data_IF_542943701624
#
_entry.id   IF_542943701624
#
_cell.length_a   1.000
_cell.length_b   1.000
_cell.length_c   1.000
_cell.angle_alpha   90.00
_cell.angle_beta   90.00
_cell.angle_gamma   90.00
#
_symmetry.space_group_name_H-M   'P 1'
#
loop_
_entity.id
_entity.type
_entity.pdbx_description
1 polymer ?
#
# COMPACT_ATOMS: atom_id res chain seq x y z
N UNK A 1 5.44 -23.09 -67.17
CA UNK A 1 5.33 -21.65 -67.56
C UNK A 1 6.81 -21.14 -66.80
N UNK A 2 7.78 -20.16 -67.80
CA UNK A 2 8.71 -19.39 -66.95
C UNK A 2 9.60 -19.74 -65.78
N UNK A 3 10.82 -20.08 -65.49
CA UNK A 3 11.78 -19.65 -66.19
C UNK A 3 12.15 -18.25 -66.12
N UNK A 4 13.08 -18.35 -64.72
CA UNK A 4 14.31 -17.08 -65.13
C UNK A 4 15.19 -17.42 -63.82
N UNK A 5 16.64 -17.65 -64.57
CA UNK A 5 17.84 -17.98 -63.81
C UNK A 5 18.62 -16.45 -63.99
N UNK A 6 19.74 -15.54 -63.20
CA UNK A 6 20.71 -15.33 -63.84
C UNK A 6 21.25 -14.96 -61.98
N UNK A 7 22.70 -15.60 -61.48
CA UNK A 7 24.00 -15.66 -62.18
C UNK A 7 24.82 -14.28 -62.57
N UNK A 8 25.23 -13.91 -62.68
CA UNK A 8 27.13 -14.87 -61.76
C UNK A 8 28.13 -12.93 -61.64
N UNK A 9 29.33 -13.81 -60.79
CA UNK A 9 30.34 -13.04 -60.31
C UNK A 9 31.22 -11.94 -61.33
N UNK A 10 31.79 -11.47 -60.83
CA UNK A 10 32.71 -10.49 -61.64
C UNK A 10 33.60 -9.98 -60.92
N UNK A 11 35.07 -10.49 -60.05
CA UNK A 11 36.52 -10.48 -60.96
C UNK A 11 37.06 -9.20 -60.88
N UNK A 12 38.35 -9.14 -60.63
CA UNK A 12 39.97 -8.34 -61.00
C UNK A 12 40.07 -6.96 -60.15
N UNK A 13 40.94 -6.99 -59.24
CA UNK A 13 42.55 -7.17 -59.53
C UNK A 13 42.77 -6.25 -60.54
N UNK A 14 44.10 -5.40 -60.16
CA UNK A 14 44.66 -5.03 -61.15
C UNK A 14 45.64 -3.81 -60.65
N UNK A 15 47.07 -3.94 -59.95
CA UNK A 15 48.25 -3.07 -60.06
C UNK A 15 48.64 -1.75 -59.97
N UNK A 16 49.10 -1.22 -59.71
CA UNK A 16 50.47 -0.33 -60.35
C UNK A 16 50.46 1.35 -60.07
N UNK A 17 51.11 1.68 -59.08
CA UNK A 17 52.52 2.20 -59.03
C UNK A 17 52.89 3.67 -60.30
N UNK A 18 53.17 4.94 -59.70
CA UNK A 18 53.97 5.55 -59.81
C UNK A 18 54.05 7.20 -58.89
N UNK A 19 55.02 7.17 -58.03
CA UNK A 19 56.27 7.12 -57.87
C UNK A 19 56.50 8.74 -58.34
N UNK A 20 57.17 9.69 -57.31
CA UNK A 20 58.03 10.70 -57.27
C UNK A 20 57.49 11.73 -56.15
N UNK A 21 57.97 11.22 -54.82
CA UNK A 21 59.39 11.92 -54.46
C UNK A 21 59.54 13.45 -54.38
N UNK A 22 59.90 13.44 -52.86
CA UNK A 22 60.60 14.61 -52.05
C UNK A 22 59.75 16.35 -51.40
N UNK A 23 59.66 16.15 -50.60
CA UNK A 23 60.27 17.26 -49.79
C UNK A 23 60.61 17.22 -48.28
N UNK A 24 61.62 17.28 -48.10
CA UNK A 24 62.34 16.85 -46.68
C UNK A 24 61.98 17.93 -45.76
N UNK A 25 62.26 17.23 -44.33
CA UNK A 25 62.51 17.45 -42.98
C UNK A 25 62.48 18.79 -42.95
N UNK A 26 61.47 19.70 -41.70
CA UNK A 26 62.11 19.63 -40.29
C UNK A 26 61.54 19.23 -39.21
N UNK A 27 62.02 18.79 -38.42
CA UNK A 27 61.91 18.25 -36.92
C UNK A 27 62.48 19.67 -35.79
N UNK A 28 61.51 20.04 -35.75
CA UNK A 28 61.85 20.94 -34.33
C UNK A 28 61.70 20.40 -33.40
N UNK A 29 62.44 20.30 -32.02
CA UNK A 29 62.12 19.58 -30.62
C UNK A 29 61.43 20.68 -30.20
N UNK A 30 59.97 20.15 -29.93
CA UNK A 30 59.34 21.44 -28.96
C UNK A 30 59.68 20.86 -27.95
N UNK A 31 60.61 21.77 -27.20
CA UNK A 31 61.05 21.67 -25.99
C UNK A 31 59.59 22.43 -25.39
N UNK A 32 59.65 21.62 -24.03
CA UNK A 32 58.55 21.79 -23.36
C UNK A 32 58.79 23.13 -22.56
N UNK A 33 58.10 24.18 -22.45
CA UNK A 33 58.03 25.41 -21.21
C UNK A 33 56.94 24.79 -20.41
N UNK A 34 57.52 24.45 -19.26
CA UNK A 34 56.50 24.39 -18.18
C UNK A 34 55.38 24.80 -17.95
N UNK A 35 54.14 25.20 -17.70
CA UNK A 35 53.18 25.71 -16.89
C UNK A 35 53.66 26.78 -16.24
N UNK A 36 53.48 27.76 -15.95
CA UNK A 36 53.44 28.99 -15.34
C UNK A 36 52.46 28.18 -13.70
N UNK A 37 53.57 27.93 -12.84
CA UNK A 37 52.75 27.82 -11.35
C UNK A 37 51.93 28.42 -11.19
N UNK A 38 50.32 28.48 -11.83
CA UNK A 38 49.89 29.18 -10.98
C UNK A 38 49.22 29.09 -9.30
N UNK A 39 50.51 29.85 -8.47
CA UNK A 39 50.25 29.74 -7.16
C UNK A 39 48.53 30.03 -6.33
N UNK A 40 47.58 29.14 -6.58
CA UNK A 40 46.52 29.48 -6.13
C UNK A 40 46.80 30.12 -4.95
N UNK A 41 45.88 31.36 -4.33
CA UNK A 41 46.09 32.14 -3.37
C UNK A 41 46.22 31.20 -2.08
N UNK A 42 46.04 31.65 -1.00
CA UNK A 42 46.25 31.38 0.13
C UNK A 42 45.04 30.63 0.35
N UNK A 43 44.56 29.63 0.56
CA UNK A 43 43.41 29.12 1.14
C UNK A 43 43.14 30.13 2.55
N UNK A 44 42.63 31.41 3.05
CA UNK A 44 42.10 32.39 4.00
C UNK A 44 40.89 31.15 4.41
N UNK A 45 41.73 30.73 5.50
CA UNK A 45 40.37 29.47 6.12
C UNK A 45 39.17 30.60 6.56
N UNK A 46 38.28 30.12 5.96
CA UNK A 46 37.05 31.27 6.32
C UNK A 46 36.44 30.13 7.71
N UNK A 47 37.21 31.11 8.49
CA UNK A 47 36.46 30.92 10.02
C UNK A 47 35.25 31.46 9.87
N UNK A 48 34.16 30.41 9.65
CA UNK A 48 33.53 30.30 10.10
C UNK A 48 32.80 30.56 11.76
N UNK A 49 32.63 31.52 11.50
CA UNK A 49 32.66 32.48 12.86
C UNK A 49 30.46 32.13 12.90
N UNK A 50 30.38 30.72 13.23
CA UNK A 50 29.38 30.60 13.99
C UNK A 50 29.65 31.02 15.21
N UNK A 51 28.30 32.42 15.36
CA UNK A 51 27.99 33.06 16.56
C UNK A 51 27.58 32.18 17.79
N UNK A 52 28.44 32.01 19.01
CA UNK A 52 27.85 31.44 20.30
C UNK A 52 26.36 31.77 20.26
N UNK A 53 25.46 31.42 19.55
CA UNK A 53 23.98 31.17 20.28
C UNK A 53 23.99 29.99 20.71
N UNK A 54 24.37 29.25 21.87
CA UNK A 54 23.89 28.09 22.54
C UNK A 54 22.62 28.61 22.90
N UNK A 55 21.46 28.87 22.42
CA UNK A 55 20.37 28.61 22.46
C UNK A 55 20.47 27.14 23.06
N UNK A 56 19.68 26.34 23.68
CA UNK A 56 19.29 24.70 23.60
C UNK A 56 18.38 25.15 22.55
N UNK A 57 18.68 24.39 21.75
CA UNK A 57 17.63 23.54 20.87
C UNK A 57 16.31 22.98 21.68
N UNK A 58 15.26 23.69 21.80
CA UNK A 58 14.45 23.09 22.78
C UNK A 58 14.11 21.70 22.45
N UNK A 59 14.53 20.44 23.27
CA UNK A 59 14.67 19.34 23.12
C UNK A 59 12.69 18.97 23.31
N UNK A 60 11.39 19.33 22.01
CA UNK A 60 10.59 19.48 21.37
C UNK A 60 11.22 17.48 20.94
N UNK A 61 11.01 16.67 21.76
CA UNK A 61 11.15 15.09 21.45
C UNK A 61 9.83 15.41 20.00
N UNK A 62 10.24 15.16 19.18
CA UNK A 62 9.01 14.67 18.09
C UNK A 62 7.78 13.94 18.48
N UNK A 63 6.76 14.29 19.59
CA UNK A 63 5.72 13.58 19.57
C UNK A 63 4.85 13.40 18.48
N UNK A 64 5.60 11.83 17.75
CA UNK A 64 4.93 11.38 17.57
C UNK A 64 3.39 10.87 18.44
N UNK A 65 2.47 11.95 18.72
CA UNK A 65 1.14 11.55 19.30
C UNK A 65 0.89 10.44 17.89
N UNK A 66 0.93 8.69 18.80
CA UNK A 66 0.01 7.80 17.94
C UNK A 66 -0.86 8.01 18.24
N UNK A 67 -1.56 9.11 18.25
CA UNK A 67 -3.15 9.23 17.48
C UNK A 67 -3.59 8.09 16.69
N UNK A 68 -3.98 6.65 16.98
CA UNK A 68 -4.52 5.48 16.65
C UNK A 68 -5.76 6.33 15.25
N UNK A 69 -5.54 6.06 14.25
CA UNK A 69 -6.30 6.44 13.51
C UNK A 69 -7.53 5.80 14.07
N UNK A 70 -8.43 6.81 13.82
CA UNK A 70 -9.92 6.93 14.44
C UNK A 70 -10.59 6.28 13.36
N UNK A 71 -10.81 4.95 13.39
CA UNK A 71 -12.01 4.61 12.19
C UNK A 71 -12.99 4.46 12.50
N UNK A 72 -13.68 5.27 11.09
CA UNK A 72 -15.31 6.08 11.30
C UNK A 72 -15.86 4.76 10.37
N UNK A 73 -17.02 3.96 10.89
CA UNK A 73 -17.68 3.45 10.49
C UNK A 73 -18.68 3.31 10.24
N UNK A 74 -18.63 3.63 8.97
CA UNK A 74 -19.65 4.56 7.35
C UNK A 74 -21.32 3.55 8.41
N UNK A 75 -22.43 4.83 8.56
CA UNK A 75 -23.75 4.49 9.13
C UNK A 75 -23.52 4.24 11.01
N UNK A 76 -22.63 4.54 11.60
CA UNK A 76 -22.50 4.02 13.06
C UNK A 76 -23.51 4.35 14.23
N UNK A 77 -23.74 3.43 14.09
CA UNK A 77 -24.26 2.64 15.53
C UNK A 77 -23.17 2.86 16.65
N UNK A 78 -22.79 2.70 17.43
CA UNK A 78 -21.58 2.50 18.31
C UNK A 78 -22.15 1.05 18.55
N UNK A 79 -21.24 0.48 18.06
CA UNK A 79 -21.71 -1.41 18.47
C UNK A 79 -21.80 -1.55 19.59
N UNK A 80 -21.22 -1.03 20.79
CA UNK A 80 -21.09 -1.29 22.37
C UNK A 80 -22.46 -0.52 23.14
N UNK A 81 -23.07 0.04 21.57
CA UNK A 81 -24.55 0.49 23.07
C UNK A 81 -25.73 -0.05 21.97
N UNK A 82 -25.52 -0.65 21.03
CA UNK A 82 -26.83 -0.93 20.28
C UNK A 82 -27.49 -2.37 20.93
N UNK A 83 -28.51 -2.58 21.23
CA UNK A 83 -29.16 -3.59 22.04
C UNK A 83 -30.75 -4.35 21.39
N UNK A 84 -30.41 -5.17 20.58
CA UNK A 84 -31.64 -6.28 19.94
C UNK A 84 -33.02 -6.10 20.53
N UNK A 85 -33.70 -5.11 19.96
CA UNK A 85 -34.54 -5.20 20.73
C UNK A 85 -35.76 -5.89 20.08
N UNK A 86 -35.62 -7.43 20.32
CA UNK A 86 -36.12 -8.27 19.97
C UNK A 86 -37.15 -8.53 21.17
N UNK A 87 -38.60 -7.97 20.45
CA UNK A 87 -40.25 -8.35 21.38
C UNK A 87 -40.57 -7.11 21.97
N UNK A 88 -39.63 -6.05 21.83
CA UNK A 88 -39.91 -5.17 22.70
C UNK A 88 -40.92 -3.91 22.02
N UNK A 89 -42.24 -3.32 23.25
CA UNK A 89 -43.41 -2.89 22.36
C UNK A 89 -42.69 -1.58 21.64
N UNK A 90 -42.57 -1.43 20.65
CA UNK A 90 -41.97 -0.21 19.55
C UNK A 90 -43.63 -0.18 19.12
N UNK A 91 -43.97 0.60 19.13
CA UNK A 91 -45.37 1.15 18.31
C UNK A 91 -45.63 1.22 17.08
N UNK A 92 -44.29 0.69 16.13
CA UNK A 92 -44.87 0.59 14.73
C UNK A 92 -44.23 -0.21 14.39
N UNK A 93 -45.71 -1.73 13.62
CA UNK A 93 -45.53 -2.69 13.63
C UNK A 93 -44.93 -2.82 11.77
N UNK A 94 -44.58 -1.51 11.14
CA UNK A 94 -44.64 -1.50 9.83
C UNK A 94 -43.42 -1.70 9.36
N UNK A 95 -42.88 -1.40 10.18
CA UNK A 95 -41.04 -1.57 9.85
C UNK A 95 -40.51 -2.90 10.52
N UNK A 96 -40.91 -3.67 10.78
CA UNK A 96 -40.86 -5.29 11.02
C UNK A 96 -41.30 -6.03 10.13
N UNK A 97 -39.62 -7.41 10.36
CA UNK A 97 -39.88 -8.11 9.08
C UNK A 97 -39.95 -9.21 10.12
N UNK A 98 -40.22 -10.60 9.40
CA UNK A 98 -40.04 -12.22 9.83
C UNK A 98 -38.83 -12.64 9.24
N UNK A 99 -37.70 -13.27 10.52
CA UNK A 99 -36.24 -13.37 9.45
C UNK A 99 -36.47 -15.03 9.78
N UNK A 100 -36.05 -15.74 8.87
CA UNK A 100 -36.21 -16.99 8.47
C UNK A 100 -35.03 -17.74 8.78
N UNK A 101 -34.05 -16.81 7.92
CA UNK A 101 -32.63 -17.44 8.35
C UNK A 101 -31.48 -16.18 8.27
N UNK A 102 -30.33 -15.97 8.79
CA UNK A 102 -29.34 -15.20 8.56
C UNK A 102 -28.22 -15.57 7.54
N UNK A 103 -27.77 -15.41 6.33
CA UNK A 103 -26.36 -15.66 5.83
C UNK A 103 -25.38 -14.63 5.82
N UNK A 104 -24.17 -15.38 6.32
CA UNK A 104 -23.11 -14.46 5.94
C UNK A 104 -22.28 -14.91 5.30
N UNK A 105 -21.69 -13.94 4.38
CA UNK A 105 -21.04 -14.26 2.83
C UNK A 105 -19.45 -13.81 3.26
N UNK A 106 -18.41 -13.73 3.32
CA UNK A 106 -17.43 -13.30 3.08
C UNK A 106 -16.13 -13.42 4.08
N UNK A 107 -17.21 -14.26 5.26
CA UNK A 107 -16.23 -14.54 6.55
C UNK A 107 -15.47 -15.50 6.63
N UNK A 108 -14.39 -15.68 5.99
CA UNK A 108 -12.91 -16.49 6.07
C UNK A 108 -12.28 -16.96 7.38
N UNK A 109 -12.17 -15.75 7.83
CA UNK A 109 -11.00 -15.61 9.34
C UNK A 109 -11.91 -15.76 11.05
N UNK A 110 -12.93 -15.58 10.44
CA UNK A 110 -13.76 -15.28 11.78
C UNK A 110 -15.38 -16.07 12.30
N UNK A 111 -15.30 -17.60 11.26
CA UNK A 111 -16.51 -18.37 11.03
C UNK A 111 -17.36 -18.48 12.36
N UNK A 112 -16.49 -19.00 13.20
CA UNK A 112 -16.82 -19.55 14.70
C UNK A 112 -17.51 -18.34 15.31
N UNK A 113 -16.70 -17.09 15.63
CA UNK A 113 -17.43 -16.15 16.43
C UNK A 113 -18.40 -15.44 16.11
N UNK A 114 -18.41 -15.46 14.81
CA UNK A 114 -19.11 -14.40 14.17
C UNK A 114 -20.29 -15.54 14.07
N UNK A 115 -20.52 -16.48 14.31
CA UNK A 115 -21.73 -17.42 14.09
C UNK A 115 -22.07 -17.69 15.64
N UNK A 116 -21.46 -17.46 16.57
CA UNK A 116 -21.60 -16.85 17.82
C UNK A 116 -22.79 -15.89 17.98
N UNK A 117 -21.90 -14.91 17.34
CA UNK A 117 -22.21 -13.62 17.67
C UNK A 117 -24.14 -13.83 16.92
N UNK A 118 -24.12 -14.50 16.13
CA UNK A 118 -25.71 -15.01 15.25
C UNK A 118 -26.33 -15.35 16.41
N UNK A 119 -26.08 -16.51 16.90
CA UNK A 119 -26.75 -17.08 17.85
C UNK A 119 -27.08 -16.55 18.50
N UNK A 120 -26.41 -15.44 19.38
CA UNK A 120 -26.82 -14.83 20.36
C UNK A 120 -27.45 -13.54 19.98
N UNK A 121 -27.62 -13.38 19.05
CA UNK A 121 -28.78 -12.08 18.44
C UNK A 121 -30.05 -12.54 18.98
N UNK A 122 -30.29 -14.03 18.66
CA UNK A 122 -31.52 -14.71 18.70
C UNK A 122 -32.78 -13.63 17.75
N UNK A 123 -32.34 -13.46 17.00
CA UNK A 123 -33.12 -13.09 15.41
C UNK A 123 -33.68 -13.83 14.54
N UNK A 124 -33.02 -15.12 14.62
CA UNK A 124 -33.25 -16.52 13.98
C UNK A 124 -34.81 -16.95 13.86
N UNK A 125 -35.88 -16.75 13.50
CA UNK A 125 -36.86 -17.22 13.52
C UNK A 125 -38.00 -16.36 14.42
N UNK A 126 -37.98 -14.87 14.56
CA UNK A 126 -38.35 -14.28 14.52
C UNK A 126 -38.31 -12.95 13.62
N UNK A 127 -39.19 -11.81 14.49
CA UNK A 127 -39.68 -10.23 13.52
C UNK A 127 -38.76 -9.45 14.32
N UNK A 128 -38.01 -8.69 13.64
CA UNK A 128 -36.91 -8.17 13.88
C UNK A 128 -37.18 -6.30 12.99
N UNK A 129 -36.22 -5.60 13.69
CA UNK A 129 -36.58 -4.49 13.00
C UNK A 129 -35.51 -3.72 11.92
N UNK A 130 -35.20 -3.28 11.22
CA UNK A 130 -33.82 -2.63 10.31
C UNK A 130 -32.96 -2.64 11.41
N UNK A 131 -33.08 -1.46 12.34
CA UNK A 131 -32.26 -1.49 13.67
C UNK A 131 -31.51 -2.48 13.82
N UNK A 132 -31.75 -3.96 13.86
CA UNK A 132 -31.62 -4.78 14.77
C UNK A 132 -30.86 -5.07 13.97
N UNK A 133 -31.04 -5.40 12.81
CA UNK A 133 -29.71 -5.98 11.38
C UNK A 133 -28.34 -4.96 11.48
N UNK A 134 -29.07 -3.78 11.39
CA UNK A 134 -28.19 -2.92 11.62
C UNK A 134 -27.20 -2.71 12.81
N UNK A 135 -27.48 -3.62 13.86
CA UNK A 135 -26.96 -3.63 15.22
C UNK A 135 -25.86 -5.23 14.67
N UNK A 136 -26.63 -6.26 14.47
CA UNK A 136 -25.76 -7.59 14.03
C UNK A 136 -24.43 -6.79 12.97
N UNK A 137 -24.62 -6.10 11.85
CA UNK A 137 -23.48 -6.00 10.87
C UNK A 137 -23.07 -4.58 11.65
N UNK A 138 -23.15 -4.06 12.71
CA UNK A 138 -22.00 -3.38 13.79
C UNK A 138 -21.23 -4.35 14.59
N UNK A 139 -21.75 -5.21 14.99
CA UNK A 139 -21.26 -6.22 16.30
C UNK A 139 -20.17 -7.24 15.27
N UNK A 140 -20.20 -7.54 14.36
CA UNK A 140 -19.58 -8.38 13.45
C UNK A 140 -18.40 -7.50 12.93
N UNK A 141 -18.59 -5.97 12.47
CA UNK A 141 -17.67 -5.18 12.35
C UNK A 141 -16.74 -5.22 13.39
N UNK A 142 -17.55 -4.58 14.69
CA UNK A 142 -16.53 -4.69 16.16
C UNK A 142 -15.31 -5.99 16.39
N UNK A 143 -16.11 -7.33 16.14
CA UNK A 143 -15.44 -8.12 16.19
C UNK A 143 -14.33 -8.20 15.27
N UNK A 144 -14.25 -7.76 14.39
CA UNK A 144 -12.95 -7.47 13.31
C UNK A 144 -11.97 -6.84 13.49
N UNK A 145 -12.53 -5.50 14.28
CA UNK A 145 -11.43 -4.43 14.68
C UNK A 145 -11.12 -5.01 15.72
N UNK A 146 -11.77 -5.41 16.71
CA UNK A 146 -11.26 -6.04 18.22
C UNK A 146 -10.15 -7.23 17.96
N UNK A 147 -10.08 -7.88 17.36
CA UNK A 147 -9.03 -9.03 16.68
C UNK A 147 -7.88 -8.14 15.58
N UNK A 148 -8.15 -6.80 15.30
CA UNK A 148 -7.01 -5.98 14.71
C UNK A 148 -6.88 -6.25 13.04
N UNK A 149 -8.40 -6.49 12.72
CA UNK A 149 -8.70 -6.73 11.16
C UNK A 149 -9.31 -4.72 10.90
N UNK A 150 -8.44 -4.02 10.90
CA UNK A 150 -8.87 -2.63 10.61
C UNK A 150 -9.70 -2.12 9.36
N UNK A 151 -8.79 -2.82 8.37
CA UNK A 151 -9.51 -2.94 7.07
C UNK A 151 -10.74 -3.73 6.51
N UNK A 152 -11.38 -4.21 7.32
CA UNK A 152 -11.98 -5.54 7.07
C UNK A 152 -13.54 -4.88 7.62
N UNK A 153 -14.46 -5.16 7.49
CA UNK A 153 -16.13 -4.91 8.09
C UNK A 153 -17.24 -5.44 7.39
N UNK A 154 -18.66 -5.48 7.61
CA UNK A 154 -19.76 -5.81 7.44
C UNK A 154 -20.73 -4.98 7.08
N UNK A 155 -21.76 -5.12 5.70
CA UNK A 155 -22.32 -4.59 5.62
C UNK A 155 -23.69 -5.72 4.82
N UNK A 156 -24.81 -4.79 5.25
CA UNK A 156 -26.33 -5.42 4.60
C UNK A 156 -26.20 -5.56 3.42
N UNK A 157 -26.80 -6.89 2.55
CA UNK A 157 -26.66 -6.36 0.94
C UNK A 157 -27.82 -5.67 0.51
N UNK A 158 -27.03 -4.48 -0.43
CA UNK A 158 -28.36 -3.57 -0.81
C UNK A 158 -29.28 -4.72 -1.98
N UNK A 159 -30.54 -4.24 -1.93
CA UNK A 159 -31.59 -5.27 -2.89
C UNK A 159 -32.00 -6.36 -2.89
N UNK A 160 -32.11 -6.79 -1.35
CA UNK A 160 -31.53 -8.28 -1.29
C UNK A 160 -33.70 -8.59 -0.79
N UNK A 161 -33.97 -9.98 -1.57
CA UNK A 161 -35.26 -10.27 -1.74
C UNK A 161 -36.08 -10.34 -0.09
N UNK A 162 -36.04 -9.83 1.03
CA UNK A 162 -36.60 -10.14 2.15
C UNK A 162 -38.15 -10.72 2.53
N UNK A 163 -38.63 -10.74 1.44
CA UNK A 163 -40.05 -11.49 0.84
C UNK A 163 -39.78 -13.06 1.59
N UNK A 164 -38.34 -13.86 1.25
CA UNK A 164 -38.16 -15.29 1.82
C UNK A 164 -37.51 -15.62 3.42
N UNK A 165 -37.64 -14.09 3.51
CA UNK A 165 -37.30 -14.02 5.37
C UNK A 165 -35.74 -14.59 5.82
N UNK A 166 -34.89 -14.45 4.40
CA UNK A 166 -33.56 -14.53 4.45
C UNK A 166 -32.67 -13.27 4.42
N UNK A 167 -31.95 -12.78 5.20
CA UNK A 167 -31.16 -11.54 5.59
C UNK A 167 -29.58 -12.19 5.46
N UNK A 168 -29.21 -11.79 4.44
CA UNK A 168 -27.55 -11.80 3.91
C UNK A 168 -26.81 -10.74 4.22
N UNK A 169 -26.04 -10.79 4.74
CA UNK A 169 -24.66 -9.94 5.78
C UNK A 169 -23.62 -10.58 4.85
N UNK A 170 -22.76 -9.49 3.95
CA UNK A 170 -21.90 -9.68 3.54
C UNK A 170 -20.35 -8.59 4.48
N UNK A 171 -19.38 -9.42 4.64
CA UNK A 171 -17.83 -9.28 4.75
C UNK A 171 -17.04 -9.08 3.74
N UNK A 172 -16.64 -7.71 3.68
CA UNK A 172 -15.20 -7.60 3.09
C UNK A 172 -13.84 -7.72 4.17
N UNK A 173 -13.39 -8.86 3.83
CA UNK A 173 -11.75 -9.25 4.29
C UNK A 173 -10.91 -8.28 3.45
N UNK A 174 -10.10 -7.43 4.43
CA UNK A 174 -8.82 -6.38 3.64
C UNK A 174 -7.91 -7.54 3.71
N UNK A 175 -7.07 -7.63 2.81
CA UNK A 175 -5.99 -7.88 2.85
C UNK A 175 -4.61 -6.87 2.19
N UNK A 176 -3.47 -7.18 2.63
CA UNK A 176 -2.66 -6.30 2.42
C UNK A 176 -1.79 -6.60 0.91
N UNK A 177 -2.16 -5.98 0.24
CA UNK A 177 -1.57 -6.04 -1.82
C UNK A 177 0.51 -5.82 -1.50
N UNK A 178 0.31 -4.52 -1.69
CA UNK A 178 2.14 -4.47 -1.36
C UNK A 178 2.36 -2.97 -0.13
N UNK A 179 3.68 -3.33 0.10
CA UNK A 179 4.58 -2.57 0.94
C UNK A 179 5.27 -1.45 -0.27
N UNK A 180 5.24 -0.22 -0.76
CA UNK A 180 6.22 0.38 -0.91
C UNK A 180 6.73 1.25 -0.27
N UNK A 181 8.19 1.26 -0.39
CA UNK A 181 9.03 1.61 0.65
C UNK A 181 9.95 2.99 0.04
N UNK A 182 9.89 4.27 0.31
CA UNK A 182 10.49 5.43 -0.32
C UNK A 182 11.59 6.11 0.07
N UNK A 183 12.68 6.73 -0.74
CA UNK A 183 13.37 7.13 0.32
C UNK A 183 14.78 6.60 1.06
N UNK A 184 15.03 5.40 0.74
CA UNK A 184 15.95 4.67 1.43
C UNK A 184 16.89 4.57 1.01
N UNK A 185 18.55 5.83 0.64
CA UNK A 185 19.13 6.08 -0.11
C UNK A 185 19.80 5.91 1.06
N UNK A 186 19.67 5.77 2.46
CA UNK A 186 20.74 6.25 3.31
C UNK A 186 20.46 5.33 4.19
N UNK A 187 19.59 4.33 4.19
CA UNK A 187 19.64 3.49 5.27
C UNK A 187 19.69 1.92 4.39
N UNK A 188 20.64 1.43 5.53
CA UNK A 188 21.35 -0.19 5.37
C UNK A 188 20.23 -1.13 5.02
N UNK A 189 20.22 -1.90 3.73
CA UNK A 189 19.33 -2.87 3.67
C UNK A 189 18.98 -3.96 4.36
N UNK A 190 20.07 -4.04 5.36
CA UNK A 190 19.70 -5.02 6.40
C UNK A 190 18.99 -4.58 7.37
N UNK A 191 18.38 -3.51 7.47
CA UNK A 191 17.71 -3.35 8.43
C UNK A 191 16.10 -3.07 7.68
N UNK A 192 16.18 -3.14 6.54
CA UNK A 192 14.52 -2.58 6.15
C UNK A 192 14.41 -4.13 6.13
N UNK A 193 15.17 -5.76 5.45
CA UNK A 193 14.92 -6.95 5.93
C UNK A 193 14.24 -7.13 6.78
N UNK A 194 15.16 -6.75 8.17
CA UNK A 194 14.74 -7.40 9.29
C UNK A 194 12.98 -6.33 10.04
N UNK A 195 13.17 -5.06 9.53
CA UNK A 195 11.40 -5.00 9.53
C UNK A 195 10.38 -5.14 8.76
N UNK A 196 10.69 -6.07 7.30
CA UNK A 196 9.68 -7.03 6.70
C UNK A 196 9.53 -8.39 7.39
N UNK A 197 10.70 -8.63 7.88
CA UNK A 197 10.51 -10.14 8.50
C UNK A 197 9.51 -9.81 9.80
N UNK A 198 10.22 -8.82 10.49
CA UNK A 198 8.80 -8.61 11.25
C UNK A 198 7.91 -7.82 11.43
N UNK A 199 7.38 -7.64 9.95
CA UNK A 199 6.27 -7.13 9.51
C UNK A 199 5.32 -8.03 8.97
N UNK A 200 5.96 -9.26 8.22
CA UNK A 200 4.93 -10.48 8.09
C UNK A 200 4.42 -10.83 9.09
N UNK A 201 2.92 -11.05 9.29
CA UNK A 201 2.15 -11.23 10.06
C UNK A 201 2.79 -12.90 10.06
N UNK A 202 2.54 -13.14 11.95
CA UNK A 202 2.94 -13.89 12.84
C UNK A 202 2.01 -15.11 12.55
N UNK A 203 1.37 -16.21 11.50
CA UNK A 203 0.68 -16.97 11.39
C UNK A 203 0.59 -17.89 12.35
N UNK A 204 -0.21 -17.97 13.51
CA UNK A 204 -0.51 -19.01 14.34
C UNK A 204 -1.05 -19.87 13.39
#
# INVERSE_FOLDING_TARGET
>A
MKKICLKSDFIGSIFGVFSIVYLAKFLLPLNAQPLPDDELPPQDTIQQTIPPNTEPIPETEPSFENEKPTIFVPGGVDSARCEFSVDKSITNYRDRFFIRDIQIIGNTVLQSEIDEIVKDSQLKYRTATFEDLVCLRSRITQLYLEKGYVTSGAFLANNQDLSNGVVTIQVVEGSLEEIILTGLDRLQESYITVLKQKSSPNKP
#
